data_IF_861512354488
#
_entry.id   IF_861512354488
#
_cell.length_a   1.000
_cell.length_b   1.000
_cell.length_c   1.000
_cell.angle_alpha   90.00
_cell.angle_beta   90.00
_cell.angle_gamma   90.00
#
_symmetry.space_group_name_H-M   'P 1'
#
loop_
_entity.id
_entity.type
_entity.pdbx_description
1 polymer ?
#
# COMPACT_ATOMS: atom_id res chain seq x y z
N UNK A 1 -7.22 -11.87 5.55
CA UNK A 1 -7.60 -10.93 6.67
C UNK A 1 -7.68 -10.96 7.81
N UNK A 2 -6.99 -11.99 8.41
CA UNK A 2 -7.14 -11.93 9.84
C UNK A 2 -6.53 -11.04 10.89
N UNK A 3 -5.77 -10.29 10.38
CA UNK A 3 -4.89 -8.58 10.95
C UNK A 3 -5.80 -7.57 10.89
N UNK A 4 -6.61 -7.72 9.56
CA UNK A 4 -7.49 -5.83 9.70
C UNK A 4 -8.42 -6.14 10.18
N UNK A 5 -9.24 -7.54 10.39
CA UNK A 5 -10.23 -7.68 11.61
C UNK A 5 -10.20 -7.50 13.11
N UNK A 6 -8.73 -7.66 13.46
CA UNK A 6 -8.12 -7.90 14.86
C UNK A 6 -8.31 -6.36 15.77
N UNK A 7 -9.09 -6.47 16.77
CA UNK A 7 -9.18 -4.99 17.18
C UNK A 7 -8.11 -4.39 17.77
N UNK A 8 -7.71 -5.42 18.62
CA UNK A 8 -5.50 -5.27 19.44
C UNK A 8 -4.77 -4.49 18.44
N UNK A 9 -5.20 -5.12 16.86
CA UNK A 9 -4.33 -4.39 15.88
C UNK A 9 -4.85 -2.86 15.31
N UNK A 10 -4.09 -1.24 15.57
CA UNK A 10 -4.56 -0.41 15.63
C UNK A 10 -3.91 0.18 14.17
N UNK A 11 -2.91 0.04 13.64
CA UNK A 11 -2.40 0.11 12.48
C UNK A 11 -2.09 -1.31 11.57
N UNK A 12 -2.17 -1.40 10.48
CA UNK A 12 -2.03 -2.37 9.54
C UNK A 12 -1.56 -1.89 8.52
N UNK A 13 -0.46 -2.44 7.75
CA UNK A 13 0.60 -1.57 7.00
C UNK A 13 0.60 -3.38 5.48
N UNK A 14 -0.09 -2.59 4.91
CA UNK A 14 -0.54 -3.70 3.44
C UNK A 14 0.94 -3.29 2.42
N UNK A 15 1.96 -3.40 2.75
CA UNK A 15 3.40 -3.17 2.15
C UNK A 15 2.86 -3.78 0.25
N UNK A 16 3.14 -2.63 -0.90
CA UNK A 16 3.17 -3.77 -1.64
C UNK A 16 1.91 -4.04 -2.49
N UNK A 17 0.85 -3.92 -2.44
CA UNK A 17 -0.58 -4.36 -1.95
C UNK A 17 -0.96 -4.24 -3.70
N UNK A 18 -0.58 -2.75 -4.01
CA UNK A 18 -1.09 -2.03 -5.28
C UNK A 18 -0.21 -3.30 -6.20
N UNK A 19 0.66 -3.73 -6.21
CA UNK A 19 1.95 -4.08 -7.16
C UNK A 19 1.27 -6.04 -6.90
N UNK A 20 0.74 -5.94 -5.52
CA UNK A 20 0.48 -7.57 -6.06
C UNK A 20 -1.54 -7.36 -6.80
N UNK A 21 -2.16 -6.74 -6.33
CA UNK A 21 -3.58 -5.98 -7.61
C UNK A 21 -2.84 -6.03 -8.72
N UNK A 22 -1.99 -5.01 -9.22
CA UNK A 22 -1.58 -5.35 -10.97
C UNK A 22 -1.30 -6.94 -11.40
N UNK A 23 -0.80 -7.37 -10.14
CA UNK A 23 0.12 -8.93 -11.11
C UNK A 23 -1.36 -9.96 -10.75
N UNK A 24 -2.68 -9.50 -10.13
CA UNK A 24 -3.84 -10.35 -10.43
C UNK A 24 -3.51 -11.31 -9.51
N UNK A 25 -2.72 -11.36 -8.28
CA UNK A 25 -2.69 -12.10 -7.10
C UNK A 25 -3.74 -11.74 -6.15
N UNK A 26 -4.23 -10.97 -6.45
CA UNK A 26 -5.56 -10.24 -5.28
C UNK A 26 -6.65 -9.88 -6.49
N UNK A 27 -7.69 -10.05 -6.28
CA UNK A 27 -8.94 -8.67 -6.40
C UNK A 27 -9.24 -7.88 -6.01
N UNK A 28 -9.74 -6.58 -6.63
CA UNK A 28 -9.75 -5.37 -6.03
C UNK A 28 -10.93 -5.73 -5.27
N UNK A 29 -12.05 -6.49 -5.52
CA UNK A 29 -13.52 -6.58 -4.77
C UNK A 29 -13.01 -7.27 -2.91
N UNK A 30 -11.52 -8.77 -3.20
CA UNK A 30 -11.12 -9.07 -1.82
C UNK A 30 -10.56 -8.14 -1.35
N UNK A 31 -9.72 -6.78 -1.85
CA UNK A 31 -9.14 -6.15 -0.17
C UNK A 31 -10.57 -4.88 -0.50
N UNK A 32 -11.38 -4.82 -0.44
CA UNK A 32 -12.16 -3.66 -0.70
C UNK A 32 -13.24 -4.22 0.50
N UNK A 33 -13.64 -5.37 0.19
CA UNK A 33 -14.55 -6.11 1.13
C UNK A 33 -13.42 -6.34 2.71
N UNK A 34 -12.13 -6.49 2.72
CA UNK A 34 -11.32 -6.61 3.91
C UNK A 34 -11.15 -5.39 4.63
N UNK A 35 -11.01 -4.49 4.09
CA UNK A 35 -11.06 -2.85 4.29
C UNK A 35 -12.46 -2.59 4.86
N UNK A 36 -13.26 -2.71 4.53
CA UNK A 36 -15.25 -2.56 5.09
C UNK A 36 -15.52 -3.21 6.24
N UNK A 37 -14.79 -4.76 6.94
CA UNK A 37 -14.60 -5.28 8.13
C UNK A 37 -13.46 -5.04 9.04
N UNK A 38 -12.50 -3.19 8.74
CA UNK A 38 -11.81 -2.89 9.71
C UNK A 38 -12.29 -2.74 11.12
N UNK A 39 -12.47 -2.94 11.80
CA UNK A 39 -12.54 -2.17 12.90
C UNK A 39 -12.41 -0.27 13.24
N UNK A 40 -13.30 0.33 13.69
CA UNK A 40 -13.95 1.45 13.15
C UNK A 40 -12.64 2.81 14.25
N UNK A 41 -11.79 2.24 15.18
CA UNK A 41 -10.89 2.43 15.59
C UNK A 41 -9.57 2.25 14.96
N UNK A 42 -9.49 1.63 13.93
CA UNK A 42 -8.48 0.96 13.25
C UNK A 42 -7.69 1.50 11.87
N UNK A 43 -6.17 1.38 11.54
CA UNK A 43 -6.02 2.48 10.65
C UNK A 43 -5.16 1.29 9.05
N UNK A 44 -5.82 1.48 8.22
CA UNK A 44 -4.80 0.36 7.21
C UNK A 44 -4.12 1.69 5.82
N UNK A 45 -2.64 1.39 6.16
CA UNK A 45 -1.83 1.92 5.08
C UNK A 45 -1.81 1.07 3.96
N UNK A 46 -1.80 1.59 2.85
CA UNK A 46 -1.77 0.44 1.66
C UNK A 46 -0.48 1.43 0.43
N UNK A 47 0.47 0.25 0.34
CA UNK A 47 1.61 0.98 -0.59
C UNK A 47 1.81 0.35 -1.95
N UNK A 48 3.11 0.87 -2.60
CA UNK A 48 2.92 0.49 -3.99
C UNK A 48 2.87 1.19 -5.22
N UNK A 49 2.90 1.24 -6.15
CA UNK A 49 3.02 2.17 -6.90
C UNK A 49 1.97 1.61 -8.37
N UNK A 50 0.73 2.43 -8.27
CA UNK A 50 -0.22 2.38 -9.61
C UNK A 50 -1.87 1.71 -8.90
N UNK A 51 -2.33 2.61 -7.66
CA UNK A 51 -3.20 1.99 -7.09
C UNK A 51 -4.42 1.97 -8.07
N UNK A 52 -5.53 1.17 -8.02
CA UNK A 52 -6.59 1.03 -8.62
C UNK A 52 -7.29 1.90 -8.01
N UNK A 53 -7.89 2.92 -9.21
CA UNK A 53 -9.23 4.12 -8.92
C UNK A 53 -10.22 3.79 -7.65
N UNK A 54 -10.63 2.59 -7.58
CA UNK A 54 -11.53 2.25 -6.70
C UNK A 54 -10.82 1.87 -5.05
N UNK A 55 -9.62 2.11 -4.97
CA UNK A 55 -8.46 2.02 -3.87
C UNK A 55 -8.69 3.16 -3.68
N UNK A 56 -8.52 4.36 -4.12
CA UNK A 56 -8.22 6.10 -4.64
C UNK A 56 -9.67 6.82 -4.14
N UNK A 57 -10.65 6.37 -4.35
CA UNK A 57 -11.98 6.67 -3.81
C UNK A 57 -12.41 6.07 -2.72
N UNK A 58 -11.82 5.22 -2.21
CA UNK A 58 -12.40 4.71 -0.58
C UNK A 58 -11.50 4.90 0.18
N UNK A 59 -10.68 5.62 0.18
CA UNK A 59 -8.92 5.87 0.75
C UNK A 59 -9.51 7.53 1.44
N UNK A 60 -9.72 7.36 2.53
CA UNK A 60 -9.94 8.83 3.41
C UNK A 60 -8.71 9.73 3.10
N UNK A 61 -7.47 9.12 2.82
CA UNK A 61 -6.14 9.58 2.27
C UNK A 61 -5.60 9.33 1.44
N UNK A 62 -5.18 10.11 0.24
CA UNK A 62 -4.35 9.60 -0.79
C UNK A 62 -3.12 10.56 -0.58
N UNK A 63 -1.76 9.88 -1.10
CA UNK A 63 -0.43 10.58 -1.50
C UNK A 63 0.44 9.96 -2.28
N UNK A 64 0.55 10.49 -3.46
CA UNK A 64 1.72 10.51 -4.57
C UNK A 64 2.41 10.22 -4.12
N UNK A 65 3.74 9.75 -4.56
CA UNK A 65 5.12 10.21 -4.41
C UNK A 65 5.46 10.16 -5.75
N UNK A 66 5.88 11.45 -6.21
CA UNK A 66 6.21 11.79 -8.15
C UNK A 66 8.23 11.84 -7.83
N UNK A 67 8.30 10.79 -8.60
CA UNK A 67 9.82 10.49 -8.67
C UNK A 67 10.46 11.65 -9.61
N UNK A 68 11.18 12.88 -8.71
CA UNK A 68 11.52 14.33 -9.40
C UNK A 68 13.31 13.52 -9.69
N UNK A 69 14.04 13.18 -8.82
CA UNK A 69 15.39 13.07 -8.51
C UNK A 69 15.82 11.60 -8.03
N UNK A 70 16.58 10.41 -8.32
CA UNK A 70 16.83 9.20 -7.94
C UNK A 70 18.08 9.01 -8.44
N UNK A 71 19.27 8.50 -7.13
CA UNK A 71 20.72 8.09 -7.30
C UNK A 71 20.91 7.33 -8.83
N UNK A 72 20.19 6.19 -8.10
CA UNK A 72 20.45 4.94 -9.18
C UNK A 72 19.98 5.67 -10.85
N UNK A 73 19.37 6.70 -11.07
CA UNK A 73 19.10 7.33 -12.62
C UNK A 73 19.84 8.12 -13.21
N UNK A 74 20.32 8.97 -12.04
CA UNK A 74 21.00 9.87 -12.50
C UNK A 74 22.95 9.75 -12.50
N UNK A 75 22.78 9.34 -11.19
CA UNK A 75 24.36 9.35 -10.38
C UNK A 75 25.12 7.66 -10.52
N UNK A 76 24.01 6.67 -10.93
CA UNK A 76 24.39 5.54 -11.37
C UNK A 76 24.65 4.25 -9.47
N UNK A 77 24.37 5.30 -9.06
CA UNK A 77 24.60 4.73 -7.26
C UNK A 77 23.32 3.45 -7.04
N UNK A 78 23.94 2.27 -6.62
CA UNK A 78 23.15 1.14 -6.71
C UNK A 78 22.57 1.41 -5.48
N UNK A 79 21.68 0.36 -5.12
CA UNK A 79 21.17 0.62 -3.75
C UNK A 79 22.15 0.01 -2.65
N UNK A 80 21.95 0.98 -1.13
CA UNK A 80 22.78 0.24 -0.47
C UNK A 80 22.21 -0.10 1.13
N UNK A 81 22.85 -0.74 1.41
CA UNK A 81 22.10 -1.52 2.65
C UNK A 81 21.94 -0.31 4.11
N UNK A 82 20.23 -0.34 4.60
CA UNK A 82 20.13 0.53 5.60
C UNK A 82 19.63 1.59 4.72
N UNK A 83 19.32 1.79 3.47
CA UNK A 83 18.49 2.96 2.76
C UNK A 83 18.07 2.50 1.83
N UNK A 84 18.51 1.46 0.83
CA UNK A 84 17.10 0.67 0.11
C UNK A 84 16.54 -0.91 0.55
N UNK A 85 17.33 -1.08 1.03
CA UNK A 85 17.00 -2.61 1.86
C UNK A 85 18.01 -2.67 2.73
#
# INVERSE_FOLDING_TARGET
>A
LGFIRNPDIKLVLLDEINIALKLNYLTIEQVLAGLDEKPADSHVILTGRGAPAALIERADLVTEMTLVKHPLKEQGIKAQPGIEF
#
